data_IF_588202697690
#
_entry.id   IF_588202697690
#
_cell.length_a   1.000
_cell.length_b   1.000
_cell.length_c   1.000
_cell.angle_alpha   90.00
_cell.angle_beta   90.00
_cell.angle_gamma   90.00
#
_symmetry.space_group_name_H-M   'P 1'
#
loop_
_entity.id
_entity.type
_entity.pdbx_description
1 polymer ?
#
# COMPACT_ATOMS: atom_id res chain seq x y z
N UNK A 1 -44.86 -67.82 61.80
CA UNK A 1 -44.52 -66.89 62.41
C UNK A 1 -45.01 -65.47 61.52
N UNK A 2 -46.91 -64.98 62.35
CA UNK A 2 -46.77 -63.34 62.04
C UNK A 2 -46.70 -62.91 61.18
N UNK A 3 -47.41 -62.22 60.65
CA UNK A 3 -49.12 -61.92 60.23
C UNK A 3 -49.12 -60.19 59.72
N UNK A 4 -50.53 -60.55 58.98
CA UNK A 4 -51.11 -58.92 58.99
C UNK A 4 -50.49 -58.27 57.60
N UNK A 5 -50.88 -57.14 56.41
CA UNK A 5 -52.10 -56.77 57.08
C UNK A 5 -52.73 -56.66 55.41
N UNK A 6 -54.33 -56.91 54.86
CA UNK A 6 -55.02 -55.93 53.65
C UNK A 6 -55.58 -54.79 53.89
N UNK A 7 -55.28 -53.90 52.73
CA UNK A 7 -56.21 -53.26 53.00
C UNK A 7 -56.20 -52.50 51.42
N UNK A 8 -56.89 -52.12 50.51
CA UNK A 8 -58.68 -52.08 50.17
C UNK A 8 -58.61 -51.44 48.99
N UNK A 9 -59.19 -51.89 48.16
CA UNK A 9 -59.93 -50.70 47.02
C UNK A 9 -59.71 -49.66 46.42
N UNK A 10 -59.99 -48.93 45.61
CA UNK A 10 -60.45 -48.21 44.79
C UNK A 10 -60.66 -47.95 43.23
N UNK A 11 -61.36 -48.11 42.26
CA UNK A 11 -61.56 -47.66 40.94
C UNK A 11 -62.00 -46.35 40.68
N UNK A 12 -60.57 -45.74 39.69
CA UNK A 12 -60.82 -44.75 39.09
C UNK A 12 -60.28 -43.80 37.85
N UNK A 13 -60.36 -44.44 36.55
CA UNK A 13 -61.52 -43.15 35.83
C UNK A 13 -60.15 -42.71 34.32
N UNK A 14 -61.07 -43.17 33.68
CA UNK A 14 -60.24 -42.46 32.07
C UNK A 14 -60.74 -41.24 32.08
N UNK A 15 -59.53 -40.47 32.08
CA UNK A 15 -59.72 -39.37 31.31
C UNK A 15 -58.94 -39.19 30.15
N UNK A 16 -60.26 -38.86 28.83
CA UNK A 16 -59.14 -38.28 27.37
C UNK A 16 -58.88 -36.55 27.67
N UNK A 17 -57.27 -36.67 27.36
CA UNK A 17 -56.84 -35.33 27.27
C UNK A 17 -56.99 -35.20 26.09
N UNK A 18 -58.07 -34.00 25.67
CA UNK A 18 -57.75 -33.58 24.01
C UNK A 18 -56.54 -32.24 24.39
N UNK A 19 -55.62 -32.60 23.30
CA UNK A 19 -54.71 -31.58 22.94
C UNK A 19 -54.74 -30.93 21.95
N UNK A 20 -54.77 -29.76 22.19
CA UNK A 20 -55.38 -28.35 20.75
C UNK A 20 -54.13 -28.02 20.96
N UNK A 21 -53.73 -28.56 19.23
CA UNK A 21 -52.86 -27.38 18.90
C UNK A 21 -52.89 -26.34 18.46
N UNK A 22 -51.78 -25.49 19.05
CA UNK A 22 -52.21 -23.78 19.05
C UNK A 22 -51.46 -23.76 17.93
N UNK A 23 -52.36 -23.19 16.92
CA UNK A 23 -50.93 -22.44 15.78
C UNK A 23 -50.63 -21.47 15.86
N UNK A 24 -49.31 -21.42 16.17
CA UNK A 24 -48.59 -20.03 16.61
C UNK A 24 -47.92 -19.09 15.10
N UNK A 25 -49.20 -18.47 14.93
CA UNK A 25 -48.07 -17.41 13.57
C UNK A 25 -47.02 -17.17 13.81
N UNK A 26 -46.38 -17.27 13.39
CA UNK A 26 -44.60 -16.80 13.65
C UNK A 26 -44.41 -15.96 12.33
N UNK A 27 -44.76 -14.47 12.88
CA UNK A 27 -44.34 -13.37 12.40
C UNK A 27 -42.63 -13.01 11.83
N UNK A 28 -43.16 -13.17 10.60
CA UNK A 28 -41.66 -12.88 9.81
C UNK A 28 -41.17 -11.90 9.88
N UNK A 29 -39.75 -11.26 10.96
CA UNK A 29 -39.36 -10.40 11.09
C UNK A 29 -39.43 -9.77 9.85
N UNK A 30 -39.31 -7.99 10.00
CA UNK A 30 -40.01 -6.87 8.95
C UNK A 30 -38.33 -7.39 8.24
N UNK A 31 -38.06 -7.08 6.92
CA UNK A 31 -36.59 -7.07 6.59
C UNK A 31 -36.22 -5.63 6.48
N UNK A 32 -35.50 -5.07 7.72
CA UNK A 32 -34.89 -3.99 7.94
C UNK A 32 -34.00 -3.25 6.16
N UNK A 33 -34.54 -2.61 5.25
CA UNK A 33 -34.08 -2.16 4.45
C UNK A 33 -32.56 -2.03 5.13
N UNK A 34 -31.82 -2.70 3.99
CA UNK A 34 -30.38 -2.37 4.22
C UNK A 34 -30.15 -0.62 3.76
N UNK A 35 -29.40 -0.42 4.97
CA UNK A 35 -28.45 1.31 4.30
C UNK A 35 -28.59 1.27 2.94
N UNK A 36 -29.63 1.86 2.18
CA UNK A 36 -29.24 2.26 0.18
C UNK A 36 -27.52 3.17 0.82
N UNK A 37 -26.89 2.30 0.66
CA UNK A 37 -25.60 3.05 0.16
C UNK A 37 -25.58 4.46 -0.49
N UNK A 38 -25.63 5.81 0.46
CA UNK A 38 -24.76 6.31 0.20
C UNK A 38 -23.93 6.71 -0.57
N UNK A 39 -23.72 6.51 -1.77
CA UNK A 39 -22.11 6.83 -2.11
C UNK A 39 -21.68 7.47 -1.46
N UNK A 40 -20.64 7.72 -1.22
CA UNK A 40 -19.93 8.56 -0.48
C UNK A 40 -19.47 8.91 -2.32
N UNK A 41 -19.64 10.41 -2.74
CA UNK A 41 -18.56 10.84 -3.64
C UNK A 41 -17.36 11.42 -2.68
N UNK A 42 -16.91 10.51 -1.93
CA UNK A 42 -15.42 10.66 -1.68
C UNK A 42 -14.41 10.36 -2.73
N UNK A 43 -14.16 12.47 -3.31
CA UNK A 43 -13.50 12.79 -4.09
C UNK A 43 -11.94 12.18 -3.60
N UNK A 44 -11.51 11.51 -2.83
CA UNK A 44 -10.46 10.72 -2.68
C UNK A 44 -9.87 9.38 -3.29
N UNK A 45 -10.24 9.35 -4.27
CA UNK A 45 -9.98 8.34 -4.99
C UNK A 45 -10.51 8.47 -6.47
N UNK A 46 -9.71 7.82 -7.78
CA UNK A 46 -10.25 7.28 -8.71
C UNK A 46 -9.86 5.93 -9.24
N UNK A 47 -11.12 5.48 -10.03
CA UNK A 47 -11.42 4.46 -11.18
C UNK A 47 -11.18 4.66 -11.92
N UNK A 48 -10.59 3.33 -12.66
CA UNK A 48 -10.45 3.10 -14.41
C UNK A 48 -11.21 1.56 -14.54
N UNK A 49 -11.28 1.76 -15.52
CA UNK A 49 -12.14 0.63 -16.63
C UNK A 49 -10.76 -0.33 -16.99
N UNK A 50 -11.04 -1.65 -17.02
CA UNK A 50 -9.85 -2.71 -17.23
C UNK A 50 -9.38 -1.86 -19.14
N UNK A 51 -9.97 -0.94 -19.85
CA UNK A 51 -9.78 -1.05 -20.89
C UNK A 51 -8.32 0.20 -20.77
N UNK A 52 -9.07 1.30 -20.01
CA UNK A 52 -8.15 2.53 -19.46
C UNK A 52 -7.09 1.82 -18.80
N UNK A 53 -7.01 0.80 -17.83
CA UNK A 53 -5.89 0.36 -17.27
C UNK A 53 -4.73 -0.40 -18.55
N UNK A 54 -5.24 -1.17 -19.37
CA UNK A 54 -4.42 -1.21 -20.01
C UNK A 54 -4.04 -0.58 -21.34
N UNK A 55 -5.00 0.15 -21.86
CA UNK A 55 -4.55 1.63 -22.42
C UNK A 55 -3.07 2.34 -21.83
N UNK A 56 -3.30 2.82 -20.47
CA UNK A 56 -1.94 3.11 -19.94
C UNK A 56 -0.68 2.02 -20.42
N UNK A 57 -1.33 0.86 -19.44
CA UNK A 57 -0.13 -0.49 -20.06
C UNK A 57 0.49 -0.31 -21.62
N UNK A 58 -0.28 0.05 -22.71
CA UNK A 58 0.10 0.20 -23.74
C UNK A 58 1.00 1.74 -24.00
N UNK A 59 0.29 2.83 -23.48
CA UNK A 59 0.97 4.09 -23.75
C UNK A 59 2.74 4.07 -23.23
N UNK A 60 2.75 3.50 -21.76
CA UNK A 60 4.07 4.05 -21.53
C UNK A 60 5.03 3.09 -22.45
N UNK A 61 5.23 3.52 -23.60
CA UNK A 61 6.49 2.52 -24.57
C UNK A 61 7.63 3.59 -23.95
N UNK A 62 8.97 2.98 -24.43
CA UNK A 62 10.01 2.63 -23.86
C UNK A 62 10.53 4.24 -23.89
N UNK A 63 10.15 4.90 -24.89
CA UNK A 63 10.73 6.44 -25.33
C UNK A 63 9.61 7.20 -24.25
N UNK A 64 8.61 7.11 -23.55
CA UNK A 64 7.88 7.66 -22.39
C UNK A 64 8.53 7.18 -21.11
N UNK A 65 8.51 5.66 -20.80
CA UNK A 65 9.49 6.01 -19.90
C UNK A 65 10.75 6.59 -19.65
N UNK A 66 11.83 6.63 -20.32
CA UNK A 66 12.81 7.39 -21.04
C UNK A 66 12.21 8.79 -20.32
N UNK A 67 11.42 9.12 -20.70
CA UNK A 67 10.85 10.67 -20.53
C UNK A 67 10.56 11.70 -19.91
N UNK A 68 10.07 10.39 -18.61
CA UNK A 68 9.43 10.78 -17.66
C UNK A 68 10.68 11.26 -16.34
N UNK A 69 10.09 12.87 -15.78
CA UNK A 69 11.02 13.01 -14.56
C UNK A 69 10.76 12.89 -13.29
N UNK A 70 11.35 13.40 -12.62
CA UNK A 70 10.43 13.45 -10.97
C UNK A 70 9.85 14.60 -10.72
N UNK A 71 8.90 14.29 -10.02
CA UNK A 71 7.83 15.35 -10.02
C UNK A 71 8.29 16.62 -8.87
N UNK A 72 9.23 15.78 -7.73
CA UNK A 72 9.80 16.77 -6.91
C UNK A 72 10.93 17.40 -6.85
N UNK A 73 11.80 17.87 -8.13
CA UNK A 73 12.48 18.37 -8.54
C UNK A 73 12.88 19.08 -9.85
N UNK A 74 13.61 20.62 -9.71
CA UNK A 74 13.95 20.62 -11.21
C UNK A 74 15.41 20.15 -11.41
N UNK A 75 15.47 19.44 -12.54
CA UNK A 75 16.18 18.65 -12.57
C UNK A 75 18.20 19.07 -12.43
N UNK A 76 18.52 19.35 -11.35
CA UNK A 76 19.90 19.33 -10.55
C UNK A 76 19.71 18.14 -10.19
N UNK A 77 19.79 16.40 -10.65
CA UNK A 77 20.28 15.32 -10.61
C UNK A 77 21.94 15.66 -10.01
N UNK A 78 21.75 15.29 -8.65
CA UNK A 78 23.41 15.34 -8.46
C UNK A 78 23.39 13.35 -8.51
N UNK A 79 24.52 13.74 -9.37
CA UNK A 79 25.08 11.90 -10.08
C UNK A 79 26.27 11.94 -8.85
N UNK A 80 26.04 11.63 -7.71
CA UNK A 80 26.78 10.83 -6.22
C UNK A 80 27.10 9.37 -7.22
N UNK A 81 28.08 8.69 -7.38
CA UNK A 81 28.55 7.96 -7.68
C UNK A 81 28.52 6.96 -6.24
N UNK A 82 27.47 6.10 -5.76
CA UNK A 82 27.36 5.35 -4.69
C UNK A 82 27.99 4.33 -5.11
N UNK A 83 28.80 3.94 -4.62
CA UNK A 83 29.54 2.38 -4.69
C UNK A 83 29.16 1.46 -4.13
N UNK A 84 28.77 0.31 -4.72
CA UNK A 84 28.10 -0.71 -4.76
C UNK A 84 28.80 -1.51 -3.10
N UNK A 85 27.25 -1.82 -2.58
CA UNK A 85 27.43 -2.72 -1.75
C UNK A 85 27.47 -4.32 -1.81
N UNK A 86 28.01 -4.62 -1.33
CA UNK A 86 28.09 -6.67 -1.55
C UNK A 86 27.38 -6.72 -0.12
N UNK A 87 26.37 -8.19 -0.11
CA UNK A 87 25.64 -8.64 0.91
C UNK A 87 26.19 -8.60 1.95
N UNK A 88 27.72 -8.60 2.47
CA UNK A 88 27.85 -7.89 3.98
C UNK A 88 27.63 -6.85 4.70
N UNK A 89 26.96 -6.06 4.46
CA UNK A 89 26.65 -4.62 5.17
C UNK A 89 25.51 -3.99 5.42
N UNK A 90 24.99 -5.26 6.72
CA UNK A 90 23.58 -5.58 7.32
C UNK A 90 22.91 -4.68 8.32
N UNK A 91 24.13 -3.98 8.44
CA UNK A 91 23.00 -1.98 8.71
C UNK A 91 24.41 -1.40 8.80
N UNK A 92 24.78 -0.79 7.18
CA UNK A 92 25.56 0.36 7.67
C UNK A 92 24.76 1.32 7.66
N UNK A 93 24.83 2.46 8.02
CA UNK A 93 24.02 3.50 8.49
C UNK A 93 24.34 4.50 7.19
N UNK A 94 23.19 5.51 6.52
CA UNK A 94 23.80 6.11 5.42
C UNK A 94 22.86 5.16 3.92
N UNK A 95 23.86 6.16 3.28
CA UNK A 95 22.87 5.84 1.89
C UNK A 95 23.76 4.64 1.08
N UNK A 96 22.95 3.58 0.23
CA UNK A 96 24.00 2.53 -1.20
C UNK A 96 22.73 2.54 -1.45
N UNK A 97 23.24 1.64 -2.47
CA UNK A 97 22.83 0.50 -3.62
C UNK A 97 22.27 -0.66 -3.39
N UNK A 98 20.86 -1.34 -3.64
CA UNK A 98 20.96 -2.66 -4.01
C UNK A 98 20.69 -3.10 -5.02
N UNK A 99 20.33 -4.50 -5.36
CA UNK A 99 19.80 -4.99 -6.13
C UNK A 99 18.53 -5.03 -6.34
N UNK A 100 17.62 -5.42 -7.74
CA UNK A 100 16.53 -5.14 -7.52
C UNK A 100 15.49 -6.06 -7.18
N UNK A 101 14.71 -5.70 -6.45
CA UNK A 101 13.65 -6.37 -5.64
C UNK A 101 12.48 -6.78 -6.56
N UNK A 102 11.59 -7.95 -6.23
CA UNK A 102 11.08 -8.30 -6.77
C UNK A 102 9.80 -7.35 -6.53
N UNK A 103 9.21 -7.08 -5.53
CA UNK A 103 7.71 -6.42 -5.00
C UNK A 103 8.06 -4.83 -4.70
N UNK A 104 9.68 -4.21 -5.24
CA UNK A 104 9.68 -3.13 -4.77
C UNK A 104 9.88 -2.50 -7.01
N UNK A 105 9.11 -1.24 -6.81
CA UNK A 105 8.94 -0.84 -8.58
C UNK A 105 9.26 0.22 -8.54
N UNK A 106 8.49 0.91 -9.98
CA UNK A 106 8.44 2.50 -10.35
C UNK A 106 7.16 1.87 -10.86
N UNK A 107 6.61 3.63 -9.92
CA UNK A 107 5.62 3.91 -10.52
C UNK A 107 5.45 5.20 -11.96
N UNK A 108 4.89 5.40 -13.18
CA UNK A 108 4.91 6.21 -13.79
C UNK A 108 3.53 6.56 -13.95
N UNK A 109 3.01 7.84 -14.40
CA UNK A 109 1.96 8.71 -14.45
C UNK A 109 1.93 9.95 -14.95
N UNK A 110 0.81 10.37 -15.09
CA UNK A 110 0.58 11.78 -16.14
C UNK A 110 0.29 12.83 -14.44
N UNK A 111 0.43 13.74 -14.78
CA UNK A 111 0.01 15.13 -14.07
C UNK A 111 0.48 16.35 -15.12
N UNK A 112 -0.71 17.20 -15.50
CA UNK A 112 -1.03 18.12 -16.23
C UNK A 112 -0.27 17.80 -17.90
N UNK A 113 -0.52 16.87 -17.97
CA UNK A 113 0.02 16.68 -19.53
C UNK A 113 1.48 16.15 -19.68
N UNK A 114 2.01 16.26 -18.01
CA UNK A 114 3.81 15.93 -18.03
C UNK A 114 3.89 14.52 -17.37
N UNK A 115 5.18 13.63 -17.91
CA UNK A 115 4.88 12.33 -17.50
C UNK A 115 6.17 12.38 -16.39
N UNK A 116 5.53 11.85 -15.44
CA UNK A 116 6.33 11.83 -13.94
C UNK A 116 7.10 10.27 -13.22
N UNK A 117 7.40 10.29 -12.91
CA UNK A 117 7.70 9.09 -11.85
C UNK A 117 7.98 8.79 -10.31
N UNK A 118 7.83 8.04 -9.91
CA UNK A 118 7.85 7.75 -8.51
C UNK A 118 8.34 6.44 -8.57
N UNK A 119 8.22 5.59 -6.85
CA UNK A 119 8.66 4.71 -6.29
C UNK A 119 7.27 4.27 -5.58
N UNK A 120 7.49 2.62 -5.84
CA UNK A 120 6.35 1.84 -4.92
C UNK A 120 6.76 0.38 -4.32
N UNK A 121 5.73 -0.21 -3.68
CA UNK A 121 5.75 -1.39 -3.62
C UNK A 121 4.54 -2.37 -2.94
N UNK A 122 4.66 -3.54 -3.81
CA UNK A 122 3.33 -4.19 -3.82
C UNK A 122 3.47 -4.69 -2.46
N UNK A 123 2.26 -4.66 -1.52
CA UNK A 123 2.32 -4.97 -0.25
C UNK A 123 0.94 -6.00 -0.01
N UNK A 124 1.08 -6.89 1.13
CA UNK A 124 0.35 -7.82 1.25
C UNK A 124 -1.07 -7.48 1.44
N UNK A 125 -2.22 -7.95 0.55
CA UNK A 125 -3.50 -7.69 0.50
C UNK A 125 -3.91 -8.76 0.52
N UNK A 126 -5.85 -8.43 0.33
CA UNK A 126 -6.70 -9.99 0.57
C UNK A 126 -6.66 -10.47 -1.18
N UNK A 127 -6.82 -9.20 -1.57
CA UNK A 127 -6.99 -8.92 -3.02
C UNK A 127 -5.58 -9.27 -3.77
N UNK A 128 -4.45 -9.40 -3.29
CA UNK A 128 -3.13 -10.00 -4.27
C UNK A 128 -2.56 -8.96 -5.09
N UNK A 129 -3.65 -7.37 -4.78
CA UNK A 129 -3.22 -6.14 -5.98
C UNK A 129 -2.79 -5.10 -6.09
N UNK A 130 -2.33 -4.55 -3.90
CA UNK A 130 -2.50 -3.62 -3.35
C UNK A 130 -0.64 -3.03 -3.81
N UNK A 131 -0.29 -1.99 -3.85
CA UNK A 131 0.49 -1.42 -4.08
C UNK A 131 0.93 -0.16 -2.86
N UNK A 132 1.46 -0.23 -2.29
CA UNK A 132 1.75 1.58 -1.27
C UNK A 132 2.67 2.31 -2.26
N UNK A 133 2.43 3.78 -2.31
CA UNK A 133 3.40 5.01 -2.97
C UNK A 133 3.09 5.77 -1.75
N UNK A 134 3.38 7.07 -2.54
CA UNK A 134 3.22 8.79 -1.60
C UNK A 134 2.16 9.18 -2.22
N UNK A 135 1.68 9.86 -1.56
CA UNK A 135 -0.01 10.76 -2.20
C UNK A 135 0.11 11.37 -2.61
N UNK A 136 1.44 12.25 -2.68
CA UNK A 136 1.48 13.51 -3.96
C UNK A 136 1.59 12.82 -5.91
N UNK A 137 2.14 11.23 -5.18
CA UNK A 137 2.70 10.19 -6.66
C UNK A 137 0.95 10.57 -7.51
N UNK A 138 0.09 10.45 -6.62
CA UNK A 138 -0.77 10.44 -7.26
C UNK A 138 -2.04 11.56 -7.37
N UNK A 139 -2.06 12.53 -6.54
CA UNK A 139 -2.84 13.63 -6.14
C UNK A 139 -2.25 14.78 -5.92
N UNK A 140 -1.59 16.09 -6.79
CA UNK A 140 -0.77 16.85 -6.21
C UNK A 140 -1.22 18.14 -6.86
N UNK A 141 -1.09 19.66 -6.19
CA UNK A 141 -1.73 20.73 -6.35
C UNK A 141 -2.98 20.64 -6.98
N UNK A 142 -4.46 20.08 -6.76
CA UNK A 142 -5.11 19.60 -6.82
C UNK A 142 -5.47 19.40 -8.25
N UNK A 143 -4.82 18.17 -8.77
CA UNK A 143 -4.39 17.69 -9.92
C UNK A 143 -4.66 15.90 -9.55
N UNK A 144 -4.89 15.15 -10.34
CA UNK A 144 -5.11 13.56 -9.76
C UNK A 144 -4.52 13.30 -11.23
N UNK A 145 -3.39 12.13 -11.23
CA UNK A 145 -2.50 11.45 -11.61
C UNK A 145 -3.22 10.68 -12.65
N UNK A 146 -3.01 10.44 -13.88
CA UNK A 146 -3.69 9.48 -14.68
C UNK A 146 -2.66 8.50 -15.66
N UNK A 147 -3.06 7.59 -16.22
CA UNK A 147 -1.97 6.77 -16.89
C UNK A 147 -1.23 5.70 -15.94
N UNK A 148 -1.78 6.07 -14.73
CA UNK A 148 -0.85 4.90 -13.59
C UNK A 148 -0.75 3.69 -13.99
N UNK A 149 0.84 3.27 -13.79
CA UNK A 149 1.17 2.40 -13.80
C UNK A 149 1.87 1.98 -12.80
N UNK A 150 2.48 0.32 -12.57
CA UNK A 150 3.53 0.36 -11.71
C UNK A 150 4.76 -1.20 -12.20
N UNK A 151 5.21 -0.58 -12.41
CA UNK A 151 6.61 -1.66 -13.13
C UNK A 151 7.44 -2.27 -11.68
N UNK A 152 7.49 -3.68 -11.02
CA UNK A 152 7.90 -3.90 -10.32
C UNK A 152 9.55 -4.83 -11.23
N UNK A 153 10.14 -5.01 -10.24
CA UNK A 153 11.31 -5.65 -10.28
C UNK A 153 12.18 -4.77 -11.15
N UNK A 154 11.99 -3.41 -11.15
CA UNK A 154 12.82 -2.84 -12.18
C UNK A 154 14.77 -2.58 -12.40
N UNK A 155 15.15 -3.25 -13.46
CA UNK A 155 16.87 -3.13 -13.35
C UNK A 155 17.20 -1.98 -14.20
N UNK A 156 16.59 -1.16 -14.37
CA UNK A 156 17.71 -0.32 -15.58
C UNK A 156 16.60 -0.33 -16.87
N UNK A 157 17.05 -1.45 -17.14
CA UNK A 157 16.79 -1.86 -18.65
C UNK A 157 15.69 -3.10 -18.90
N UNK A 158 15.13 -3.75 -18.15
CA UNK A 158 14.09 -4.81 -18.19
C UNK A 158 12.59 -4.47 -17.14
N UNK A 159 11.54 -4.91 -17.73
CA UNK A 159 10.45 -5.33 -17.14
C UNK A 159 10.01 -6.65 -16.59
N UNK A 160 10.83 -7.29 -15.95
CA UNK A 160 10.73 -8.80 -15.67
C UNK A 160 9.47 -9.13 -15.09
N UNK A 161 8.61 -8.31 -14.54
CA UNK A 161 7.10 -8.79 -14.31
C UNK A 161 6.12 -8.43 -14.92
N UNK A 162 6.73 -7.26 -15.84
CA UNK A 162 5.52 -7.01 -17.23
C UNK A 162 5.17 -5.07 -16.03
N UNK A 163 4.08 -4.34 -16.95
CA UNK A 163 3.54 -3.40 -16.33
C UNK A 163 2.05 -3.85 -15.97
N UNK A 164 1.93 -3.03 -14.88
CA UNK A 164 0.51 -3.48 -14.17
C UNK A 164 -0.19 -2.08 -14.03
N UNK A 165 -1.38 -1.90 -14.57
CA UNK A 165 -2.22 -0.78 -15.01
C UNK A 165 -2.81 -0.24 -13.60
N UNK A 166 -3.22 1.22 -12.82
CA UNK A 166 -4.13 0.58 -11.94
C UNK A 166 -5.60 0.49 -12.42
N UNK A 167 -6.17 0.20 -11.54
CA UNK A 167 -7.79 -0.22 -11.60
C UNK A 167 -8.86 0.95 -10.32
N UNK A 168 -7.73 1.06 -9.28
CA UNK A 168 -8.60 2.44 -8.43
C UNK A 168 -7.19 2.74 -7.32
N UNK A 169 -6.86 3.89 -7.18
CA UNK A 169 -6.41 4.17 -5.73
C UNK A 169 -7.19 5.20 -4.71
N UNK A 170 -6.50 5.22 -3.81
CA UNK A 170 -7.11 6.85 -3.09
C UNK A 170 -5.87 7.10 -2.07
N UNK A 171 -5.79 8.25 -1.97
CA UNK A 171 -5.23 9.18 -1.09
C UNK A 171 -6.47 9.44 0.10
N UNK A 172 -5.74 10.25 1.24
CA UNK A 172 -6.22 10.22 2.71
C UNK A 172 -7.15 11.32 2.17
N UNK A 173 -7.86 11.74 3.42
CA UNK A 173 -9.18 12.84 2.81
C UNK A 173 -8.02 13.61 3.59
N UNK A 174 -6.88 13.99 4.70
CA UNK A 174 -5.85 14.80 4.91
C UNK A 174 -5.42 15.68 3.89
N UNK A 175 -4.81 14.25 2.81
CA UNK A 175 -3.96 14.42 1.53
C UNK A 175 -4.82 15.43 0.86
N UNK A 176 -5.89 14.66 0.69
CA UNK A 176 -7.02 15.71 -0.57
C UNK A 176 -7.44 16.67 -0.31
N UNK A 177 -7.51 17.53 0.64
CA UNK A 177 -7.99 18.75 1.30
C UNK A 177 -7.14 19.73 1.47
N UNK A 178 -6.26 19.26 2.05
CA UNK A 178 -4.87 19.51 2.63
C UNK A 178 -3.38 19.63 2.34
N UNK A 179 -3.18 18.71 1.87
CA UNK A 179 -1.59 18.25 1.51
C UNK A 179 -0.97 18.06 2.47
N UNK A 180 -1.57 17.53 3.96
CA UNK A 180 -1.25 17.02 4.42
C UNK A 180 -0.10 16.37 4.99
N UNK A 181 1.58 16.92 5.02
CA UNK A 181 2.43 15.97 5.03
C UNK A 181 2.70 14.96 5.75
N UNK A 182 1.91 14.41 6.93
CA UNK A 182 1.76 13.92 8.09
C UNK A 182 1.09 12.74 7.42
N UNK A 183 0.21 12.70 6.08
CA UNK A 183 -0.71 11.72 5.63
C UNK A 183 -0.63 11.50 4.20
N UNK A 184 1.09 12.07 3.74
CA UNK A 184 1.65 11.30 1.88
C UNK A 184 1.78 9.95 1.98
N UNK A 185 0.83 9.46 2.31
CA UNK A 185 0.86 7.78 1.93
C UNK A 185 -0.77 7.81 0.85
N UNK A 186 -0.76 6.82 0.00
CA UNK A 186 -1.50 6.17 -0.83
C UNK A 186 -1.17 4.83 -1.53
N UNK A 187 -2.65 4.26 -1.32
CA UNK A 187 -2.74 3.18 -2.25
C UNK A 187 -3.45 2.71 -3.13
N UNK A 188 -2.76 1.84 -3.84
CA UNK A 188 -3.09 1.61 -5.69
C UNK A 188 -3.22 -0.17 -5.65
N UNK A 189 -5.10 -0.09 -6.28
CA UNK A 189 -5.03 -1.49 -6.25
C UNK A 189 -5.35 -1.39 -7.80
N UNK A 190 -4.44 -2.88 -8.43
CA UNK A 190 -3.49 -2.85 -9.80
C UNK A 190 -5.21 -3.59 -10.55
N UNK A 191 -4.55 -3.65 -11.95
CA UNK A 191 -5.79 -4.40 -12.66
C UNK A 191 -4.97 -6.47 -12.41
N UNK A 192 -5.74 -6.87 -12.28
CA UNK A 192 -5.33 -8.37 -12.66
C UNK A 192 -4.93 -8.76 -13.91
N UNK A 193 -3.94 -9.08 -14.53
CA UNK A 193 -3.13 -9.65 -15.62
C UNK A 193 -3.96 -10.93 -16.29
N UNK A 194 -4.12 -11.14 -17.47
CA UNK A 194 -4.77 -12.18 -18.02
C UNK A 194 -3.81 -13.29 -18.48
N UNK A 195 -3.60 -14.06 -17.85
CA UNK A 195 -2.40 -14.88 -18.58
C UNK A 195 -2.52 -15.68 -20.15
N UNK A 196 -1.74 -16.39 -20.24
CA UNK A 196 -1.90 -17.11 -21.98
C UNK A 196 -2.97 -18.23 -21.80
N UNK A 197 -2.90 -18.69 -21.05
CA UNK A 197 -4.00 -19.63 -20.72
C UNK A 197 -5.45 -19.40 -20.33
N UNK A 198 -5.57 -18.23 -20.39
CA UNK A 198 -6.79 -17.05 -19.67
C UNK A 198 -6.75 -17.37 -18.17
N UNK A 199 -6.34 -17.92 -17.50
CA UNK A 199 -5.78 -17.60 -16.10
C UNK A 199 -5.94 -16.00 -15.33
N UNK A 200 -6.49 -15.73 -14.35
CA UNK A 200 -6.09 -14.78 -13.40
C UNK A 200 -4.86 -14.61 -13.03
N UNK A 201 -3.56 -13.56 -13.20
CA UNK A 201 -2.57 -13.03 -12.78
C UNK A 201 -2.92 -12.41 -11.57
N UNK A 202 -2.35 -12.36 -10.33
CA UNK A 202 -2.21 -11.54 -9.36
C UNK A 202 -0.69 -10.95 -8.98
N UNK A 203 -0.89 -9.47 -8.72
CA UNK A 203 0.68 -9.07 -8.56
C UNK A 203 1.55 -9.69 -7.56
N UNK A 204 0.56 -9.89 -6.19
CA UNK A 204 1.25 -10.45 -5.39
C UNK A 204 2.14 -12.47 -5.17
N UNK A 205 1.58 -12.83 -6.17
CA UNK A 205 2.01 -13.55 -6.68
C UNK A 205 3.01 -13.86 -7.47
N UNK A 206 3.70 -12.83 -8.55
CA UNK A 206 4.72 -12.25 -9.11
C UNK A 206 6.03 -11.83 -8.43
N UNK A 207 5.48 -10.88 -8.37
CA UNK A 207 6.16 -9.84 -7.54
C UNK A 207 6.77 -10.49 -5.72
N UNK A 208 5.76 -11.10 -5.17
CA UNK A 208 5.80 -11.20 -3.73
C UNK A 208 5.25 -9.83 -2.95
N UNK A 209 5.07 -9.77 -1.85
CA UNK A 209 3.92 -8.76 -0.87
C UNK A 209 4.50 -8.74 0.57
N UNK A 210 5.27 -8.17 0.82
CA UNK A 210 5.92 -8.33 2.32
C UNK A 210 4.97 -7.43 3.33
N UNK A 211 4.75 -7.88 4.27
CA UNK A 211 3.54 -7.41 5.43
C UNK A 211 3.80 -6.23 5.52
N UNK A 212 2.49 -5.26 5.41
CA UNK A 212 2.54 -3.87 6.27
C UNK A 212 2.27 -3.97 7.44
N UNK A 213 2.80 -2.98 7.95
CA UNK A 213 1.85 -2.71 9.56
C UNK A 213 1.78 -1.34 9.88
N UNK A 214 0.87 -0.98 10.64
CA UNK A 214 0.08 0.70 10.33
C UNK A 214 -0.11 0.99 11.80
N UNK A 215 0.86 0.39 12.79
CA UNK A 215 1.01 0.71 14.36
C UNK A 215 1.70 0.13 15.48
N UNK A 216 3.10 -0.17 13.93
CA UNK A 216 3.85 -0.40 15.21
C UNK A 216 5.48 0.36 14.89
N UNK A 217 5.71 1.37 13.86
CA UNK A 217 6.16 2.65 13.77
C UNK A 217 6.60 3.15 15.07
N UNK A 218 8.02 3.63 15.52
CA UNK A 218 7.95 4.31 17.00
C UNK A 218 9.50 4.65 16.60
N UNK A 219 9.50 6.38 17.26
CA UNK A 219 11.00 6.74 17.11
C UNK A 219 12.04 5.99 17.89
N UNK A 220 13.22 5.76 16.97
CA UNK A 220 14.37 5.39 17.87
C UNK A 220 14.30 3.62 17.14
N UNK A 221 13.85 3.30 16.40
CA UNK A 221 14.03 2.10 15.89
C UNK A 221 14.93 2.16 14.25
N UNK A 222 15.51 1.14 13.89
CA UNK A 222 16.18 1.35 12.74
C UNK A 222 15.19 1.26 11.24
N UNK A 223 15.16 2.06 10.57
CA UNK A 223 14.50 1.65 9.14
C UNK A 223 15.36 2.17 8.10
N UNK A 224 15.02 0.77 7.20
CA UNK A 224 15.84 0.98 5.78
C UNK A 224 14.75 1.21 4.44
N UNK A 225 14.74 2.11 3.74
CA UNK A 225 14.35 3.20 2.62
C UNK A 225 14.98 2.94 1.67
N UNK A 226 14.32 2.49 0.53
CA UNK A 226 14.42 2.20 -0.79
C UNK A 226 13.47 2.80 -1.77
N UNK A 227 14.12 2.90 -2.98
CA UNK A 227 13.75 4.02 -3.89
C UNK A 227 14.63 4.10 -5.24
N UNK A 228 13.97 4.30 -6.49
CA UNK A 228 14.36 4.34 -7.56
C UNK A 228 14.55 5.79 -8.31
N UNK A 229 15.64 6.32 -8.72
CA UNK A 229 15.50 7.67 -9.59
C UNK A 229 15.00 7.78 -10.97
N UNK A 230 14.28 8.98 -11.64
CA UNK A 230 14.39 8.68 -12.70
C UNK A 230 15.29 8.60 -13.63
N UNK A 231 15.19 7.59 -14.86
CA UNK A 231 16.08 7.14 -15.94
C UNK A 231 16.21 7.67 -16.78
N UNK A 232 17.36 8.37 -17.36
CA UNK A 232 17.01 8.79 -18.73
C UNK A 232 17.33 7.94 -19.97
N UNK A 233 17.05 6.78 -19.67
CA UNK A 233 16.96 5.72 -20.54
C UNK A 233 16.87 4.49 -20.14
N UNK A 234 17.49 2.98 -21.00
CA UNK A 234 17.28 1.80 -20.49
C UNK A 234 18.63 1.41 -19.79
N UNK A 235 19.08 2.29 -19.35
CA UNK A 235 20.77 1.78 -18.56
C UNK A 235 20.74 1.67 -17.14
N UNK A 236 20.99 0.25 -16.74
CA UNK A 236 21.02 -0.50 -15.57
C UNK A 236 21.51 0.41 -13.99
N UNK A 237 20.24 0.24 -13.43
CA UNK A 237 20.28 1.73 -12.24
C UNK A 237 20.35 0.65 -10.90
N UNK A 238 20.55 0.97 -9.92
CA UNK A 238 20.03 -0.02 -8.91
C UNK A 238 19.62 0.61 -8.23
N UNK A 239 18.99 0.05 -7.45
CA UNK A 239 17.64 0.62 -6.30
C UNK A 239 18.46 1.36 -5.33
N UNK A 240 18.21 2.44 -5.50
CA UNK A 240 18.56 3.26 -3.70
C UNK A 240 18.25 2.84 -2.17
N UNK A 241 19.32 2.71 -1.51
CA UNK A 241 18.48 2.08 -0.24
C UNK A 241 19.65 3.00 0.95
N UNK A 242 18.91 3.51 1.89
CA UNK A 242 19.40 4.24 3.31
C UNK A 242 18.87 3.35 3.92
N UNK A 243 19.51 3.11 5.06
CA UNK A 243 19.40 2.78 6.69
C UNK A 243 19.93 3.34 7.67
N UNK A 244 18.91 3.74 8.82
CA UNK A 244 19.07 4.61 9.84
C UNK A 244 18.27 4.66 10.73
N UNK A 245 18.49 5.18 12.09
CA UNK A 245 17.17 5.38 13.20
C UNK A 245 16.41 6.65 12.62
N UNK A 246 14.85 6.36 12.61
CA UNK A 246 14.31 7.10 12.53
C UNK A 246 13.85 7.98 13.69
N UNK A 247 13.53 9.10 13.44
CA UNK A 247 13.16 10.25 14.43
C UNK A 247 11.84 11.09 14.46
N UNK A 248 11.44 11.53 15.38
CA UNK A 248 10.36 12.38 14.54
C UNK A 248 11.08 13.67 13.83
N UNK A 249 10.39 13.96 12.38
CA UNK A 249 10.23 14.73 11.90
C UNK A 249 10.55 16.18 12.62
N UNK A 250 11.15 17.24 12.40
CA UNK A 250 11.11 18.66 13.49
C UNK A 250 10.62 18.66 14.85
N UNK A 251 11.48 17.06 15.29
CA UNK A 251 11.08 16.96 16.67
C UNK A 251 9.89 17.07 17.42
N UNK A 252 8.84 16.75 16.96
CA UNK A 252 7.30 16.86 17.24
C UNK A 252 6.85 15.72 16.90
N UNK A 253 6.05 15.01 18.17
CA UNK A 253 5.81 14.15 18.05
C UNK A 253 3.86 14.34 17.40
N UNK A 254 3.15 15.56 17.23
CA UNK A 254 2.41 16.04 16.93
C UNK A 254 2.35 15.36 15.26
N UNK A 255 3.47 15.69 15.00
CA UNK A 255 3.88 15.36 13.20
C UNK A 255 3.66 13.82 12.99
N UNK A 256 3.06 12.60 12.06
CA UNK A 256 3.65 11.79 12.01
C UNK A 256 4.24 11.71 10.51
N UNK A 257 5.44 11.95 11.05
CA UNK A 257 6.42 12.53 9.79
C UNK A 257 8.07 12.20 10.32
N UNK A 258 8.67 11.21 10.05
CA UNK A 258 9.64 10.21 10.62
C UNK A 258 11.16 10.76 9.40
N UNK A 259 12.05 11.04 9.97
CA UNK A 259 13.20 11.75 9.45
C UNK A 259 14.57 10.27 9.45
N UNK A 260 15.16 10.09 9.08
CA UNK A 260 16.52 8.88 8.36
C UNK A 260 17.51 10.32 8.39
N UNK A 261 18.51 10.48 9.31
CA UNK A 261 19.43 11.78 8.77
C UNK A 261 20.64 11.00 8.06
N UNK A 262 21.44 11.66 7.22
CA UNK A 262 22.37 11.26 6.34
C UNK A 262 22.19 10.34 5.16
N UNK A 263 20.52 10.50 5.18
CA UNK A 263 19.88 10.08 3.96
C UNK A 263 19.22 11.12 2.67
N UNK A 264 19.72 10.75 1.77
CA UNK A 264 19.85 12.01 0.49
C UNK A 264 19.02 11.11 -0.79
N UNK A 265 18.13 10.79 -0.53
CA UNK A 265 17.19 9.74 -1.84
C UNK A 265 17.34 10.73 -2.84
N UNK A 266 17.31 10.30 -3.96
CA UNK A 266 17.27 10.76 -5.10
C UNK A 266 15.63 11.54 -5.43
N UNK A 267 15.65 12.31 -6.55
CA UNK A 267 14.23 12.75 -6.80
C UNK A 267 13.24 11.30 -7.70
N UNK A 268 12.50 10.96 -7.48
CA UNK A 268 11.38 10.02 -7.87
C UNK A 268 11.83 8.60 -6.59
N UNK A 269 12.60 9.06 -5.96
CA UNK A 269 12.29 7.94 -4.97
C UNK A 269 10.85 7.88 -4.03
N UNK A 270 10.42 8.73 -4.08
CA UNK A 270 9.43 8.93 -3.47
C UNK A 270 7.48 8.02 -3.67
N UNK A 271 7.38 7.44 -2.52
CA UNK A 271 6.31 6.20 -2.71
C UNK A 271 6.87 5.18 -2.28
N UNK A 272 8.51 4.84 -2.21
CA UNK A 272 9.52 3.67 -2.19
C UNK A 272 9.05 3.67 -0.61
N UNK A 273 9.33 2.46 -0.62
CA UNK A 273 8.74 1.54 0.44
C UNK A 273 10.11 2.05 2.05
N UNK A 274 9.72 1.83 3.27
CA UNK A 274 10.46 2.13 4.40
C UNK A 274 10.05 0.43 5.30
N UNK A 275 11.05 -0.03 5.58
CA UNK A 275 11.14 -1.31 6.20
C UNK A 275 11.40 -1.01 7.55
N UNK A 276 11.29 -2.02 8.63
CA UNK A 276 12.01 -2.05 9.31
C UNK A 276 13.62 -2.58 8.88
N UNK A 277 14.32 -1.83 9.69
CA UNK A 277 15.86 -2.51 9.09
C UNK A 277 16.39 -3.55 9.65
N UNK A 278 16.58 -4.62 8.88
CA UNK A 278 16.97 -6.29 8.96
C UNK A 278 18.15 -6.54 8.58
N UNK A 279 19.08 -7.49 8.80
CA UNK A 279 20.01 -8.42 8.35
C UNK A 279 19.33 -9.31 7.08
N UNK A 280 18.29 -9.06 6.83
CA UNK A 280 18.00 -9.62 5.23
C UNK A 280 17.33 -9.32 4.37
N UNK A 281 17.76 -7.94 4.52
CA UNK A 281 17.43 -6.89 3.36
C UNK A 281 15.91 -6.75 2.95
N UNK A 282 15.20 -6.08 2.32
CA UNK A 282 13.98 -5.73 2.33
C UNK A 282 12.71 -6.81 2.77
N UNK A 283 13.15 -7.90 3.10
CA UNK A 283 11.93 -8.88 3.31
C UNK A 283 11.34 -8.43 5.09
N UNK A 284 12.06 -7.71 5.40
CA UNK A 284 11.23 -7.06 6.65
C UNK A 284 9.63 -6.42 6.73
N UNK A 285 8.95 -6.10 7.95
CA UNK A 285 7.49 -5.64 7.67
C UNK A 285 7.63 -3.95 7.16
N UNK A 286 7.11 -3.96 5.97
CA UNK A 286 7.12 -2.58 5.50
C UNK A 286 6.20 -1.44 6.55
N UNK A 287 6.60 -0.33 7.06
CA UNK A 287 6.20 0.46 7.81
C UNK A 287 5.79 2.22 7.43
N UNK A 288 6.09 2.52 6.04
CA UNK A 288 5.88 3.59 5.46
C UNK A 288 6.47 3.62 4.16
N UNK A 289 6.35 5.08 3.61
CA UNK A 289 6.56 5.22 2.33
C UNK A 289 7.72 6.79 2.76
N UNK A 290 8.85 6.48 1.18
CA UNK A 290 9.67 8.22 1.42
C UNK A 290 8.39 8.88 0.79
N UNK A 291 8.47 10.77 1.59
CA UNK A 291 7.73 11.35 1.00
C UNK A 291 8.75 12.33 0.26
N UNK A 292 9.69 12.88 0.74
CA UNK A 292 10.90 13.98 0.43
C UNK A 292 12.28 13.89 1.41
N UNK A 293 12.68 14.77 0.37
CA UNK A 293 14.28 15.06 1.21
C UNK A 293 14.27 16.45 1.69
N UNK A 294 14.82 16.70 3.22
CA UNK A 294 14.94 17.80 3.39
C UNK A 294 16.64 18.09 4.00
N UNK A 295 16.81 19.04 4.52
CA UNK A 295 17.87 19.66 4.82
C UNK A 295 17.92 19.61 6.08
N UNK A 296 18.84 19.53 7.30
CA UNK A 296 19.07 19.66 8.21
C UNK A 296 19.69 21.03 8.73
N UNK A 297 20.09 21.68 9.69
CA UNK A 297 20.12 23.08 9.55
C UNK A 297 21.84 23.76 9.21
N UNK A 298 22.63 22.52 9.77
CA UNK A 298 23.76 22.47 9.12
C UNK A 298 24.05 21.59 7.70
N UNK A 299 22.82 21.71 7.04
CA UNK A 299 22.72 21.34 5.51
C UNK A 299 22.90 19.73 5.25
N UNK A 300 23.29 18.84 6.50
CA UNK A 300 23.04 17.25 6.06
C UNK A 300 21.55 16.84 5.36
N UNK A 301 21.89 16.44 5.03
CA UNK A 301 20.57 15.54 4.05
C UNK A 301 19.46 14.51 5.35
N UNK A 302 18.60 14.57 5.03
CA UNK A 302 17.55 14.02 5.54
C UNK A 302 16.61 13.53 5.14
N UNK A 303 16.33 12.09 4.44
CA UNK A 303 15.17 11.70 4.30
C UNK A 303 13.78 11.23 5.08
N UNK A 304 12.99 11.87 4.46
CA UNK A 304 11.31 11.96 5.22
C UNK A 304 10.51 10.94 4.93
N UNK A 305 9.76 10.13 5.44
CA UNK A 305 8.74 9.39 5.68
C UNK A 305 7.92 9.30 6.54
N UNK A 306 6.51 9.06 5.65
CA UNK A 306 5.50 8.82 6.67
C UNK A 306 5.69 7.50 7.23
N UNK A 307 5.22 7.35 8.64
CA UNK A 307 5.20 5.78 9.36
C UNK A 307 3.58 5.55 9.40
N UNK A 308 2.95 4.79 8.70
CA UNK A 308 1.71 4.35 8.61
C UNK A 308 0.94 4.03 10.50
N UNK A 309 -0.32 4.70 9.78
CA UNK A 309 -1.18 4.88 11.19
C UNK A 309 -2.67 4.67 10.67
N UNK A 310 -3.48 4.77 11.77
CA UNK A 310 -4.88 4.19 11.44
C UNK A 310 -5.70 5.07 10.18
N UNK A 311 -5.18 6.16 9.77
CA UNK A 311 -5.57 6.66 8.66
C UNK A 311 -5.44 5.46 7.67
N UNK A 312 -3.98 5.64 7.47
CA UNK A 312 -3.34 4.22 6.32
C UNK A 312 -3.92 3.36 6.27
N UNK A 313 -3.95 2.73 7.34
CA UNK A 313 -5.08 1.69 7.70
C UNK A 313 -6.21 1.39 7.04
N UNK A 314 -7.26 2.74 7.04
CA UNK A 314 -8.55 2.52 6.73
C UNK A 314 -8.40 3.16 5.42
N UNK A 315 -7.29 3.48 4.62
CA UNK A 315 -7.01 3.61 3.34
C UNK A 315 -6.62 2.45 2.68
N UNK A 316 -5.69 1.87 3.08
CA UNK A 316 -5.34 0.84 2.63
C UNK A 316 -6.46 -0.41 2.58
N UNK A 317 -7.41 -0.34 3.48
CA UNK A 317 -8.40 -1.34 3.47
C UNK A 317 -9.64 -0.71 2.56
N UNK A 318 -9.38 0.35 2.06
CA UNK A 318 -10.77 0.79 1.44
C UNK A 318 -10.40 0.84 -0.01
N UNK A 319 -8.99 0.64 -0.32
CA UNK A 319 -8.52 0.39 -1.86
C UNK A 319 -8.26 -1.31 -1.82
N UNK A 320 -8.00 -2.12 -1.20
CA UNK A 320 -7.96 -3.47 -0.93
C UNK A 320 -9.41 -4.16 -1.39
N UNK A 321 -10.37 -3.52 -0.39
CA UNK A 321 -11.85 -4.04 -0.67
C UNK A 321 -12.67 -3.54 -1.84
N UNK A 322 -11.63 -2.45 -2.67
CA UNK A 322 -12.96 -2.01 -3.51
C UNK A 322 -13.22 -3.15 -4.69
N UNK A 323 -14.63 -2.91 -5.54
CA UNK A 323 -14.53 -3.71 -5.68
C UNK A 323 -14.41 -4.06 -7.40
N UNK A 324 -13.87 -5.27 -7.69
CA UNK A 324 -13.04 -5.75 -8.85
C UNK A 324 -14.05 -6.92 -9.95
#
# INVERSE_FOLDING_TARGET
MTALWKNRFSVLALLLLVVMVGQSSVARPAQAAGPTGTAFSDDTGQSFSDAEASDAVRSWTPEALAAASDLDRPSDAVNAPVTGATEQALITQGAGTFEPVYWIGRIYFDVDGRQYSCSGSSIRSDSQLVVATAAHCLYDHGEWSTRVVFIPAWDGANKPLGVWGAFFYAVSRDWRTTEDPGHDAAFIKMAPKTAWDGSKEYLASKAGAPAPTFSAAMPGLHFEAFGYRPLGGYVPAPLYTCAGEGRHFRGFASIPEYEIANCDPPGGASGGPVYHASTHGPNGTQYGVITETRRARDGSPLLIFVPWGQVEYSLYRSVDLWPK
#
